data_IF_430180045658
#
_entry.id   IF_430180045658
#
_cell.length_a   1.000
_cell.length_b   1.000
_cell.length_c   1.000
_cell.angle_alpha   90.00
_cell.angle_beta   90.00
_cell.angle_gamma   90.00
#
_symmetry.space_group_name_H-M   'P 1'
#
loop_
_entity.id
_entity.type
_entity.pdbx_description
1 polymer ?
#
# COMPACT_ATOMS: atom_id res chain seq x y z
N UNK A 1 -3.15 3.30 33.32
CA UNK A 1 -3.10 3.16 31.78
C UNK A 1 -1.58 1.87 31.93
N UNK A 2 -1.74 0.39 31.15
CA UNK A 2 -1.01 -0.36 31.72
C UNK A 2 -0.63 -0.99 30.30
N UNK A 3 0.43 -0.42 29.62
CA UNK A 3 1.25 -0.62 28.24
C UNK A 3 2.27 -1.67 28.89
N UNK A 4 1.95 -2.55 29.96
CA UNK A 4 3.21 -3.57 30.50
C UNK A 4 2.70 -4.76 30.16
N UNK A 5 3.39 -5.68 29.25
CA UNK A 5 3.33 -6.96 28.84
C UNK A 5 2.45 -7.38 27.91
N UNK A 6 1.70 -6.27 26.98
CA UNK A 6 1.19 -6.77 25.94
C UNK A 6 2.15 -6.08 24.47
N UNK A 7 2.07 -6.74 23.58
CA UNK A 7 2.73 -6.67 22.23
C UNK A 7 1.29 -6.29 21.66
N UNK A 8 1.59 -4.95 20.78
CA UNK A 8 0.21 -4.16 20.16
C UNK A 8 0.86 -4.38 18.55
N UNK A 9 2.08 -4.25 18.37
CA UNK A 9 2.88 -4.13 17.11
C UNK A 9 3.92 -5.84 17.12
N UNK A 10 3.87 -6.81 16.48
CA UNK A 10 4.86 -7.72 16.16
C UNK A 10 5.48 -7.82 14.71
N UNK A 11 6.31 -7.74 14.52
CA UNK A 11 7.07 -8.08 13.03
C UNK A 11 8.18 -7.32 12.25
N UNK A 12 8.66 -7.75 11.31
CA UNK A 12 9.61 -7.88 10.71
C UNK A 12 9.35 -6.28 9.75
N UNK A 13 10.17 -5.24 10.32
CA UNK A 13 10.19 -4.48 8.87
C UNK A 13 10.78 -4.73 7.48
N UNK A 14 9.93 -3.92 6.59
CA UNK A 14 10.38 -4.58 5.55
C UNK A 14 11.58 -3.88 4.63
N UNK A 15 12.23 -2.69 5.53
CA UNK A 15 12.90 -1.61 5.02
C UNK A 15 13.69 -1.23 6.30
N UNK A 16 14.67 -0.72 6.07
CA UNK A 16 15.76 -0.21 7.23
C UNK A 16 15.09 0.37 7.52
N UNK A 17 15.47 1.28 8.89
CA UNK A 17 15.60 2.88 9.72
C UNK A 17 16.42 3.29 10.52
N UNK A 18 16.55 4.04 10.87
CA UNK A 18 17.59 5.12 11.51
C UNK A 18 17.09 4.91 13.01
N UNK A 19 16.98 4.11 14.11
CA UNK A 19 16.69 3.90 15.44
C UNK A 19 17.21 5.48 16.03
N UNK A 20 18.08 6.10 15.62
CA UNK A 20 18.39 7.31 16.28
C UNK A 20 17.65 8.46 16.30
N UNK A 21 16.98 8.34 15.16
CA UNK A 21 16.35 9.52 14.48
C UNK A 21 14.68 9.21 14.43
N UNK A 22 14.46 8.34 15.39
CA UNK A 22 12.82 7.21 15.18
C UNK A 22 12.85 7.76 16.66
N UNK A 23 11.50 8.08 16.89
CA UNK A 23 10.78 8.49 18.08
C UNK A 23 9.21 8.11 18.86
N UNK A 24 9.19 7.58 19.84
CA UNK A 24 7.55 7.43 20.27
C UNK A 24 7.11 8.36 21.44
N UNK A 25 6.02 8.52 21.09
CA UNK A 25 5.34 9.05 22.03
C UNK A 25 3.80 9.14 22.67
N UNK A 26 3.52 8.76 23.71
CA UNK A 26 2.22 8.64 24.86
C UNK A 26 1.20 9.88 24.30
N UNK A 27 0.33 10.22 23.94
CA UNK A 27 -0.72 11.46 24.11
C UNK A 27 -1.35 10.99 25.32
N UNK A 28 -1.37 12.12 26.44
CA UNK A 28 -1.94 11.58 27.42
C UNK A 28 -3.26 11.96 27.96
N UNK A 29 -4.37 12.15 27.10
CA UNK A 29 -5.54 12.49 26.98
C UNK A 29 -6.55 11.27 26.00
N UNK A 30 -6.18 11.54 25.00
CA UNK A 30 -6.00 10.06 24.15
C UNK A 30 -5.73 8.71 24.83
N UNK A 31 -4.77 8.44 25.34
CA UNK A 31 -3.99 6.85 26.14
C UNK A 31 -2.99 6.30 24.22
N UNK A 32 -2.94 7.43 23.54
CA UNK A 32 -2.63 6.46 22.10
C UNK A 32 -1.38 6.67 21.79
N UNK A 33 -0.58 5.86 21.36
CA UNK A 33 0.66 5.87 21.48
C UNK A 33 0.86 5.72 19.74
N UNK A 34 1.79 7.33 19.61
CA UNK A 34 2.20 7.42 18.53
C UNK A 34 3.76 7.18 18.01
N UNK A 35 4.21 6.38 16.84
CA UNK A 35 5.40 6.08 16.56
C UNK A 35 6.16 6.43 15.44
N UNK A 36 6.93 6.99 15.76
CA UNK A 36 7.80 7.94 14.47
C UNK A 36 9.07 7.25 13.74
N UNK A 37 8.88 6.34 12.86
CA UNK A 37 10.10 5.87 11.99
C UNK A 37 10.89 6.70 11.01
N UNK A 38 11.90 7.10 10.99
CA UNK A 38 12.98 7.95 10.60
C UNK A 38 13.63 6.85 9.26
N UNK A 39 13.53 6.93 7.82
CA UNK A 39 14.02 6.77 6.85
C UNK A 39 15.44 6.90 7.09
N UNK A 40 16.40 6.38 6.08
CA UNK A 40 17.52 6.39 5.80
C UNK A 40 17.49 7.76 5.33
N UNK A 41 18.28 8.90 5.13
CA UNK A 41 18.83 10.08 3.77
C UNK A 41 19.34 8.78 2.44
N UNK A 42 19.17 9.09 1.62
CA UNK A 42 19.78 8.61 0.03
C UNK A 42 19.43 7.16 0.34
N UNK A 43 18.15 6.65 -0.78
CA UNK A 43 17.97 5.97 -1.77
C UNK A 43 17.69 7.21 -2.84
N UNK A 44 18.52 6.82 -3.69
CA UNK A 44 18.27 7.51 -5.14
C UNK A 44 17.15 7.52 -6.11
N UNK A 45 16.08 6.35 -5.48
CA UNK A 45 14.99 5.79 -5.34
C UNK A 45 14.15 6.32 -4.25
N UNK A 46 13.17 7.43 -4.06
CA UNK A 46 12.63 7.13 -2.60
C UNK A 46 11.53 5.64 -2.46
N UNK A 47 11.52 4.95 -2.29
CA UNK A 47 10.94 3.36 -2.00
C UNK A 47 9.50 3.72 -1.13
N UNK A 48 8.39 3.47 -2.04
CA UNK A 48 7.21 3.57 -1.00
C UNK A 48 6.98 2.08 -0.02
N UNK A 49 6.58 2.60 0.91
CA UNK A 49 6.29 1.38 2.12
C UNK A 49 5.25 0.91 2.02
N UNK A 50 4.46 -0.50 0.98
CA UNK A 50 3.63 -0.58 1.15
C UNK A 50 2.73 -1.56 2.57
N UNK A 51 3.28 -1.60 3.19
CA UNK A 51 2.96 -1.92 4.43
C UNK A 51 3.83 -1.34 5.85
N UNK A 52 3.60 -2.04 6.88
CA UNK A 52 4.79 -1.74 8.40
C UNK A 52 5.22 -2.55 8.29
N UNK A 53 5.00 -3.60 8.52
CA UNK A 53 5.72 -5.02 8.85
C UNK A 53 5.49 -6.22 7.83
N UNK A 54 5.93 -7.09 7.93
CA UNK A 54 6.16 -8.38 6.86
C UNK A 54 4.84 -9.55 7.05
N UNK A 55 4.19 -9.55 6.18
CA UNK A 55 2.74 -9.94 6.27
C UNK A 55 1.31 -9.72 6.98
N UNK A 56 1.50 -7.92 6.51
CA UNK A 56 0.60 -7.11 7.03
C UNK A 56 -0.01 -6.35 6.07
N UNK A 57 -1.76 -6.28 5.63
CA UNK A 57 -1.92 -6.13 5.24
C UNK A 57 -1.70 -4.51 3.76
N UNK A 58 -1.28 -4.91 2.65
CA UNK A 58 -0.34 -4.18 1.42
C UNK A 58 -1.19 -3.10 0.76
N UNK A 59 -0.87 -1.84 0.99
CA UNK A 59 -1.23 -0.77 0.17
C UNK A 59 -1.18 -0.52 -1.30
N UNK A 60 -1.79 -0.77 -2.12
CA UNK A 60 -1.99 0.00 -3.42
C UNK A 60 -1.43 1.29 -4.04
N UNK A 61 0.06 1.02 -4.19
CA UNK A 61 0.90 1.82 -4.38
C UNK A 61 0.90 2.64 -5.81
N UNK A 62 0.94 1.83 -6.59
CA UNK A 62 0.78 2.28 -7.95
C UNK A 62 -0.65 3.23 -8.26
N UNK A 63 -1.74 2.73 -7.48
CA UNK A 63 -3.29 3.45 -7.44
C UNK A 63 -2.68 4.84 -7.08
N UNK A 64 -1.60 4.98 -5.89
CA UNK A 64 -1.51 6.27 -5.19
C UNK A 64 -0.99 6.97 -6.11
N UNK A 65 0.27 6.44 -6.87
CA UNK A 65 1.00 7.40 -8.10
C UNK A 65 0.17 7.38 -9.09
N UNK A 66 -0.66 6.87 -9.55
CA UNK A 66 -1.45 7.22 -10.75
C UNK A 66 -2.85 7.90 -10.40
N UNK A 67 -3.52 8.35 -9.36
CA UNK A 67 -3.70 9.67 -8.52
C UNK A 67 -3.45 10.89 -9.14
N UNK A 68 -1.68 10.60 -8.98
CA UNK A 68 -1.60 12.44 -9.42
C UNK A 68 -1.45 12.82 -10.47
N UNK A 69 -2.01 11.75 -11.56
CA UNK A 69 -2.15 12.24 -12.90
C UNK A 69 -3.47 11.55 -13.79
N UNK A 70 -4.21 10.99 -12.65
CA UNK A 70 -5.44 10.05 -13.37
C UNK A 70 -6.37 11.20 -12.61
N UNK A 71 -7.63 11.63 -13.55
CA UNK A 71 -9.27 12.19 -12.75
C UNK A 71 -9.59 10.83 -11.87
N UNK A 72 -10.06 10.96 -10.85
CA UNK A 72 -10.75 10.27 -9.66
C UNK A 72 -11.59 9.39 -10.40
N UNK A 73 -12.80 9.71 -11.48
CA UNK A 73 -13.56 8.84 -12.48
C UNK A 73 -12.81 7.81 -13.06
N UNK A 74 -11.31 8.15 -13.60
CA UNK A 74 -10.66 7.22 -14.42
C UNK A 74 -10.27 6.17 -13.35
N UNK A 75 -9.71 6.81 -12.23
CA UNK A 75 -9.29 5.96 -11.41
C UNK A 75 -9.74 4.98 -10.62
N UNK A 76 -11.63 4.68 -10.31
CA UNK A 76 -12.45 4.39 -10.15
C UNK A 76 -12.77 3.55 -10.87
N UNK A 77 -12.80 3.95 -12.10
CA UNK A 77 -12.82 2.53 -13.63
C UNK A 77 -12.26 1.70 -13.07
N UNK A 78 -10.52 1.87 -13.40
CA UNK A 78 -9.69 0.92 -12.57
C UNK A 78 -9.65 0.25 -11.31
N UNK A 79 -9.76 1.04 -10.29
CA UNK A 79 -10.09 0.04 -9.18
C UNK A 79 -11.24 -1.35 -9.73
N UNK A 80 -12.78 -1.03 -9.94
CA UNK A 80 -13.73 -2.03 -10.58
C UNK A 80 -12.85 -2.92 -11.22
N UNK A 81 -12.10 -2.41 -12.44
CA UNK A 81 -11.62 -3.95 -13.38
C UNK A 81 -10.87 -4.47 -12.49
N UNK A 82 -10.15 -3.82 -11.86
CA UNK A 82 -8.99 -4.78 -10.55
C UNK A 82 -9.42 -5.57 -9.94
N UNK A 83 -10.74 -5.36 -9.58
CA UNK A 83 -11.40 -5.76 -8.63
C UNK A 83 -12.46 -6.72 -8.92
N UNK A 84 -12.64 -6.58 -10.55
CA UNK A 84 -13.39 -7.23 -11.11
C UNK A 84 -12.34 -8.58 -12.02
N UNK A 85 -11.62 -8.52 -12.44
CA UNK A 85 -10.53 -9.36 -12.47
C UNK A 85 -9.72 -10.67 -11.60
N UNK A 86 -9.57 -9.95 -10.60
CA UNK A 86 -9.24 -10.70 -9.02
C UNK A 86 -10.14 -11.43 -8.46
N UNK A 87 -11.70 -11.30 -8.79
CA UNK A 87 -13.16 -12.06 -8.53
C UNK A 87 -12.94 -12.98 -9.55
N UNK A 88 -12.77 -12.90 -10.86
CA UNK A 88 -12.45 -14.29 -12.01
C UNK A 88 -11.81 -14.72 -12.14
N UNK A 89 -10.56 -14.54 -11.69
CA UNK A 89 -9.12 -15.11 -11.47
C UNK A 89 -9.73 -16.25 -10.12
N UNK A 90 -9.93 -15.83 -8.87
CA UNK A 90 -10.60 -16.62 -7.94
C UNK A 90 -11.69 -17.64 -8.11
N UNK A 91 -12.18 -17.21 -9.23
CA UNK A 91 -13.26 -18.07 -10.03
C UNK A 91 -12.74 -18.89 -10.88
N UNK A 92 -11.59 -18.60 -11.17
CA UNK A 92 -10.58 -19.87 -12.24
C UNK A 92 -11.60 -19.82 -13.52
N UNK A 93 -11.74 -18.39 -13.75
CA UNK A 93 -12.04 -17.57 -15.01
C UNK A 93 -10.98 -17.01 -15.72
N UNK A 94 -10.39 -17.52 -17.05
CA UNK A 94 -9.86 -16.54 -17.79
C UNK A 94 -10.39 -15.07 -18.15
N UNK A 95 -10.03 -13.84 -18.07
CA UNK A 95 -10.40 -12.55 -18.31
C UNK A 95 -10.74 -13.04 -19.99
N UNK A 96 -11.62 -12.14 -20.56
CA UNK A 96 -11.96 -12.69 -22.13
C UNK A 96 -10.82 -11.28 -22.56
N UNK A 97 -9.98 -12.13 -23.63
CA UNK A 97 -9.37 -11.42 -25.01
C UNK A 97 -9.53 -10.40 -25.55
N UNK A 98 -8.65 -8.65 -24.86
CA UNK A 98 -9.57 -7.54 -25.68
C UNK A 98 -9.14 -7.76 -26.86
N UNK A 99 -10.35 -8.05 -27.66
CA UNK A 99 -10.06 -7.84 -29.20
C UNK A 99 -10.00 -6.41 -29.47
N UNK A 100 -8.49 -6.26 -29.95
CA UNK A 100 -7.75 -4.94 -30.91
C UNK A 100 -9.43 -5.10 -32.03
N UNK A 101 -9.56 -4.07 -32.46
CA UNK A 101 -10.41 -4.16 -33.33
C UNK A 101 -9.53 -4.36 -34.86
N UNK A 102 -10.15 -5.09 -35.59
CA UNK A 102 -9.53 -5.24 -36.34
C UNK A 102 -9.13 -4.23 -37.61
N UNK A 103 -7.98 -4.14 -38.39
CA UNK A 103 -7.26 -3.43 -39.36
C UNK A 103 -8.53 -4.36 -40.67
N UNK A 104 -9.17 -2.69 -40.75
CA UNK A 104 -9.54 -2.80 -42.19
C UNK A 104 -8.98 -2.12 -42.97
N UNK A 105 -8.21 -3.10 -44.02
CA UNK A 105 -7.96 -2.55 -45.31
C UNK A 105 -8.82 -3.25 -46.17
N UNK A 106 -9.71 -2.17 -46.63
CA UNK A 106 -9.69 -1.96 -48.21
C UNK A 106 -10.22 -0.74 -48.60
#
# INVERSE_FOLDING_TARGET
MAVKGKVLVEGALPHDILPDGSTWTIESETGSLDVLFQKPPHTENPVWWKHIAVGEPVIDVEAIEASKYLDDSILRKIKESKKEKAKMEAEGKTPPTEQKPDDVHN
#
